data_IF_705714336963
#
_entry.id   IF_705714336963
#
_cell.length_a   1.000
_cell.length_b   1.000
_cell.length_c   1.000
_cell.angle_alpha   90.00
_cell.angle_beta   90.00
_cell.angle_gamma   90.00
#
_symmetry.space_group_name_H-M   'P 1'
#
loop_
_entity.id
_entity.type
_entity.pdbx_description
1 polymer ?
#
# COMPACT_ATOMS: atom_id res chain seq x y z
N UNK A 1 -6.95 -39.34 58.93
CA UNK A 1 -5.91 -38.67 58.13
C UNK A 1 -6.41 -37.44 57.20
N UNK A 2 -6.06 -36.18 56.89
CA UNK A 2 -7.08 -35.45 55.92
C UNK A 2 -5.40 -35.43 55.01
N UNK A 3 -5.78 -35.84 53.96
CA UNK A 3 -4.92 -36.43 52.49
C UNK A 3 -5.84 -35.22 51.37
N UNK A 4 -6.80 -34.52 51.84
CA UNK A 4 -7.47 -33.68 50.80
C UNK A 4 -7.42 -32.22 50.34
N UNK A 5 -6.17 -31.90 50.95
CA UNK A 5 -5.46 -30.25 49.87
C UNK A 5 -5.12 -31.01 48.88
N UNK A 6 -4.07 -31.58 48.40
CA UNK A 6 -3.40 -31.52 47.37
C UNK A 6 -4.14 -31.21 46.28
N UNK A 7 -5.24 -32.21 46.05
CA UNK A 7 -6.38 -32.37 45.08
C UNK A 7 -7.19 -31.82 44.72
N UNK A 8 -7.58 -30.97 45.75
CA UNK A 8 -8.76 -29.57 45.15
C UNK A 8 -7.56 -28.79 45.17
N UNK A 9 -6.45 -28.13 45.60
CA UNK A 9 -5.10 -27.50 45.08
C UNK A 9 -4.90 -27.38 43.29
N UNK A 10 -4.86 -28.43 42.83
CA UNK A 10 -4.80 -29.25 41.90
C UNK A 10 -6.07 -29.08 40.57
N UNK A 11 -7.28 -29.12 41.11
CA UNK A 11 -8.16 -29.02 40.45
C UNK A 11 -8.37 -27.41 40.31
N UNK A 12 -8.06 -26.69 41.44
CA UNK A 12 -8.29 -25.24 41.55
C UNK A 12 -7.25 -24.42 40.44
N UNK A 13 -6.12 -25.30 40.42
CA UNK A 13 -4.87 -24.57 39.09
C UNK A 13 -5.54 -24.96 38.03
N UNK A 14 -5.86 -26.26 37.95
CA UNK A 14 -6.56 -26.52 36.26
C UNK A 14 -7.49 -25.64 36.37
N UNK A 15 -8.71 -25.30 36.84
CA UNK A 15 -9.81 -24.23 36.60
C UNK A 15 -9.08 -22.79 35.90
N UNK A 16 -8.24 -22.30 37.36
CA UNK A 16 -7.56 -21.38 36.79
C UNK A 16 -6.97 -20.86 35.45
N UNK A 17 -5.81 -22.45 35.35
CA UNK A 17 -5.16 -22.51 33.99
C UNK A 17 -6.14 -22.30 32.84
N UNK A 18 -7.27 -23.06 32.56
CA UNK A 18 -8.21 -23.63 31.57
C UNK A 18 -9.53 -21.91 31.27
N UNK A 19 -9.54 -20.99 32.62
CA UNK A 19 -9.91 -19.93 32.88
C UNK A 19 -8.55 -19.09 32.17
N UNK A 20 -7.78 -18.73 32.34
CA UNK A 20 -6.55 -17.58 31.90
C UNK A 20 -6.80 -18.08 30.39
N UNK A 21 -6.53 -19.49 29.72
CA UNK A 21 -6.62 -19.98 28.35
C UNK A 21 -7.88 -19.70 27.55
N UNK A 22 -8.73 -19.48 28.31
CA UNK A 22 -10.06 -19.22 27.61
C UNK A 22 -10.06 -17.35 27.26
N UNK A 23 -9.71 -16.88 28.36
CA UNK A 23 -9.22 -15.09 28.26
C UNK A 23 -8.32 -14.77 27.19
N UNK A 24 -7.49 -15.79 27.21
CA UNK A 24 -6.49 -15.38 26.08
C UNK A 24 -6.86 -15.65 24.66
N UNK A 25 -7.24 -16.60 24.52
CA UNK A 25 -8.55 -17.00 23.49
C UNK A 25 -9.32 -15.92 22.86
N UNK A 26 -9.96 -15.57 23.74
CA UNK A 26 -11.31 -14.51 23.82
C UNK A 26 -10.69 -12.91 23.64
N UNK A 27 -9.49 -12.86 23.76
CA UNK A 27 -8.74 -11.71 23.47
C UNK A 27 -8.06 -11.30 22.33
N UNK A 28 -7.37 -12.70 22.27
CA UNK A 28 -6.77 -12.84 20.59
C UNK A 28 -7.86 -12.67 19.35
N UNK A 29 -8.80 -13.84 19.56
CA UNK A 29 -10.31 -13.91 18.59
C UNK A 29 -10.99 -12.54 18.37
N UNK A 30 -10.91 -11.43 19.63
CA UNK A 30 -10.82 -10.47 19.36
C UNK A 30 -10.38 -9.76 18.48
N UNK A 31 -9.38 -9.28 19.19
CA UNK A 31 -8.25 -8.18 18.12
C UNK A 31 -8.12 -8.95 16.54
N UNK A 32 -8.11 -10.24 16.04
CA UNK A 32 -8.16 -10.88 14.69
C UNK A 32 -9.23 -10.22 14.29
N UNK A 33 -10.50 -10.82 15.08
CA UNK A 33 -11.79 -10.43 14.44
C UNK A 33 -12.25 -8.44 14.15
N UNK A 34 -11.76 -7.72 14.75
CA UNK A 34 -11.52 -6.50 15.29
C UNK A 34 -10.56 -5.83 13.83
N UNK A 35 -9.74 -6.56 13.41
CA UNK A 35 -8.39 -6.69 12.64
C UNK A 35 -9.50 -6.49 11.02
N UNK A 36 -9.77 -7.57 10.83
CA UNK A 36 -10.83 -8.07 9.75
C UNK A 36 -11.90 -7.16 9.53
N UNK A 37 -12.59 -6.71 10.67
CA UNK A 37 -13.42 -5.72 10.63
C UNK A 37 -13.34 -4.51 9.64
N UNK A 38 -12.17 -4.10 10.51
CA UNK A 38 -11.53 -2.79 10.13
C UNK A 38 -10.94 -2.71 8.62
N UNK A 39 -10.39 -3.61 8.22
CA UNK A 39 -10.07 -3.67 7.00
C UNK A 39 -11.33 -4.11 5.50
N UNK A 40 -12.19 -4.72 6.25
CA UNK A 40 -13.50 -4.97 5.86
C UNK A 40 -14.49 -3.53 5.14
N UNK A 41 -14.75 -3.16 6.53
CA UNK A 41 -14.80 -1.68 6.41
C UNK A 41 -14.56 -0.39 5.64
N UNK A 42 -13.01 -0.89 5.84
CA UNK A 42 -12.36 0.35 4.78
C UNK A 42 -12.75 -0.12 3.40
N UNK A 43 -12.65 -1.60 2.58
CA UNK A 43 -12.69 -2.00 2.13
C UNK A 43 -13.67 -1.27 1.09
N UNK A 44 -15.17 -1.63 1.90
CA UNK A 44 -16.65 -1.95 1.97
C UNK A 44 -16.35 -0.04 1.35
N UNK A 45 -16.10 0.93 2.27
CA UNK A 45 -16.37 2.36 2.05
C UNK A 45 -15.64 3.01 0.74
N UNK A 46 -14.30 2.57 0.59
CA UNK A 46 -13.63 3.25 -0.04
C UNK A 46 -13.03 2.86 -1.57
N UNK A 47 -13.30 1.43 -1.23
CA UNK A 47 -13.09 0.59 -3.02
C UNK A 47 -14.13 0.74 -3.55
N UNK A 48 -13.58 1.26 -4.98
CA UNK A 48 -14.84 1.01 -6.20
C UNK A 48 -14.18 0.40 -7.21
N UNK A 49 -14.81 -0.62 -7.95
CA UNK A 49 -14.63 -1.08 -9.11
C UNK A 49 -15.62 -0.40 -10.59
N UNK A 50 -14.09 -0.47 -11.26
CA UNK A 50 -14.97 0.15 -12.74
C UNK A 50 -14.08 -1.06 -13.62
N UNK A 51 -14.29 0.13 -14.90
CA UNK A 51 -13.87 -1.24 -15.65
C UNK A 51 -12.57 -1.17 -16.47
N UNK A 52 -11.54 -0.39 -15.50
CA UNK A 52 -10.24 0.01 -15.75
C UNK A 52 -9.34 -0.62 -14.99
N UNK A 53 -10.26 -1.46 -13.64
CA UNK A 53 -9.67 -1.94 -12.44
C UNK A 53 -10.43 -1.19 -11.28
N UNK A 54 -9.75 -1.42 -9.87
CA UNK A 54 -10.50 -0.66 -8.90
C UNK A 54 -9.48 0.31 -8.37
N UNK A 55 -10.31 1.59 -7.71
CA UNK A 55 -9.45 2.55 -7.30
C UNK A 55 -9.99 3.12 -5.78
N UNK A 56 -9.14 3.81 -4.68
CA UNK A 56 -9.66 4.52 -3.66
C UNK A 56 -10.54 5.55 -3.61
N UNK A 57 -11.42 5.43 -3.20
CA UNK A 57 -12.38 7.14 -3.83
C UNK A 57 -11.84 7.70 -2.57
N UNK A 58 -11.24 9.14 -2.56
CA UNK A 58 -11.72 10.13 -2.15
C UNK A 58 -12.27 11.53 -2.15
N UNK A 59 -13.49 11.50 -3.03
CA UNK A 59 -14.57 12.42 -3.84
C UNK A 59 -14.96 11.76 -2.48
N UNK A 60 -15.88 13.24 -1.66
CA UNK A 60 -17.12 13.14 -1.01
C UNK A 60 -18.52 13.30 -1.79
N UNK A 61 -18.39 14.29 -2.93
CA UNK A 61 -19.56 14.41 -3.88
C UNK A 61 -19.56 13.61 -4.79
N UNK A 62 -18.22 13.77 -5.72
CA UNK A 62 -18.17 13.23 -6.91
C UNK A 62 -17.12 12.01 -6.47
N UNK A 63 -16.94 10.47 -6.95
CA UNK A 63 -15.79 9.71 -7.21
C UNK A 63 -14.36 10.52 -7.51
N UNK A 64 -13.37 10.27 -7.10
CA UNK A 64 -12.22 10.91 -7.30
C UNK A 64 -10.98 9.93 -6.75
N UNK A 65 -10.29 9.69 -7.71
CA UNK A 65 -9.02 8.51 -7.35
C UNK A 65 -8.14 9.82 -7.41
N UNK A 66 -7.18 9.34 -6.32
CA UNK A 66 -5.86 10.03 -6.44
C UNK A 66 -4.75 9.28 -6.56
N UNK A 67 -3.44 9.33 -6.71
CA UNK A 67 -2.70 8.43 -6.70
C UNK A 67 -1.56 7.77 -5.42
N UNK A 68 -1.69 9.09 -4.41
CA UNK A 68 -1.87 8.93 -3.08
C UNK A 68 -2.53 7.78 -2.42
N UNK A 69 -4.12 8.17 -2.82
CA UNK A 69 -4.75 6.75 -2.17
C UNK A 69 -4.46 5.99 -2.99
N UNK A 70 -4.46 5.47 -4.18
CA UNK A 70 -4.02 4.26 -4.74
C UNK A 70 -2.98 3.65 -4.25
N UNK A 71 -1.77 4.33 -3.66
CA UNK A 71 -0.73 3.54 -3.17
C UNK A 71 -0.83 3.12 -2.08
N UNK A 72 -1.73 3.89 -1.26
CA UNK A 72 -2.11 3.48 0.44
C UNK A 72 -2.94 2.47 0.06
N UNK A 73 -4.44 2.59 -0.67
CA UNK A 73 -4.71 1.06 -0.22
C UNK A 73 -3.74 -0.09 -1.47
N UNK A 74 -3.01 0.06 -2.25
CA UNK A 74 -2.41 -1.09 -2.25
C UNK A 74 -1.09 -1.55 -1.49
N UNK A 75 -0.84 -0.56 -0.69
CA UNK A 75 -0.38 -1.43 0.83
C UNK A 75 -0.91 -1.68 1.70
N UNK A 76 -2.10 -1.00 1.84
CA UNK A 76 -3.01 -1.74 2.73
C UNK A 76 -3.65 -3.28 2.44
N UNK A 77 -3.46 -3.49 1.00
CA UNK A 77 -4.22 -4.63 0.48
C UNK A 77 -3.07 -5.96 0.77
N UNK A 78 -1.75 -5.40 0.53
CA UNK A 78 -0.73 -5.86 1.08
C UNK A 78 -0.34 -6.75 2.03
N UNK A 79 -0.70 -5.53 3.26
CA UNK A 79 -0.74 -5.86 4.55
C UNK A 79 -1.89 -6.96 4.96
N UNK A 80 -3.13 -6.50 4.34
CA UNK A 80 -4.04 -7.28 4.78
C UNK A 80 -4.03 -9.15 4.34
N UNK A 81 -2.77 -8.84 3.03
CA UNK A 81 -2.75 -10.41 2.88
C UNK A 81 -2.06 -10.99 3.15
N UNK A 82 -1.01 -10.49 3.85
CA UNK A 82 -0.45 -11.19 5.08
C UNK A 82 -1.16 -11.54 5.90
N UNK A 83 -2.17 -11.14 6.72
CA UNK A 83 -2.84 -11.52 7.47
C UNK A 83 -3.66 -12.29 7.12
N UNK A 84 -4.11 -12.68 5.85
CA UNK A 84 -5.07 -13.38 5.34
C UNK A 84 -6.47 -12.90 4.95
N UNK A 85 -6.09 -11.56 4.86
CA UNK A 85 -8.03 -10.78 5.31
C UNK A 85 -8.21 -10.07 3.87
N UNK A 86 -7.17 -10.47 2.62
CA UNK A 86 -6.68 -9.79 1.26
C UNK A 86 -6.42 -11.11 0.07
N UNK A 87 -7.26 -10.72 -0.62
CA UNK A 87 -6.98 -12.15 -1.82
C UNK A 87 -6.02 -11.28 -2.43
N UNK A 88 -5.42 -11.91 -3.78
CA UNK A 88 -4.44 -11.65 -4.54
C UNK A 88 -5.41 -10.61 -5.73
N UNK A 89 -6.50 -11.41 -6.20
CA UNK A 89 -7.35 -10.52 -6.76
C UNK A 89 -8.05 -9.01 -6.43
N UNK A 90 -7.51 -8.86 -5.05
CA UNK A 90 -8.15 -7.64 -4.25
C UNK A 90 -6.90 -6.58 -4.60
N UNK A 91 -5.78 -7.20 -4.99
CA UNK A 91 -4.45 -6.33 -5.24
C UNK A 91 -4.49 -6.30 -6.65
N UNK A 92 -4.88 -7.12 -7.43
CA UNK A 92 -4.70 -7.20 -8.92
C UNK A 92 -5.94 -6.23 -9.50
N UNK A 93 -7.16 -6.05 -8.86
CA UNK A 93 -7.77 -5.00 -8.99
C UNK A 93 -7.53 -3.81 -8.95
N UNK A 94 -6.33 -3.53 -7.69
CA UNK A 94 -5.73 -2.03 -7.77
C UNK A 94 -4.96 -1.47 -8.84
N UNK A 95 -3.75 -3.03 -8.67
CA UNK A 95 -3.02 -3.10 -9.76
C UNK A 95 -3.28 -2.46 -11.13
N UNK A 96 -4.61 -2.80 -11.50
CA UNK A 96 -4.81 -3.09 -12.94
C UNK A 96 -5.32 -1.54 -12.92
N UNK A 97 -6.03 -0.44 -12.11
CA UNK A 97 -6.32 0.65 -12.60
C UNK A 97 -4.70 1.46 -11.94
N UNK A 98 -4.00 1.13 -11.64
CA UNK A 98 -2.36 2.06 -11.77
C UNK A 98 -2.25 1.59 -12.91
N UNK A 99 -2.11 0.69 -13.87
CA UNK A 99 -1.25 0.19 -15.12
C UNK A 99 -2.03 1.06 -16.10
N UNK A 100 -3.84 1.04 -15.72
CA UNK A 100 -4.65 2.39 -16.83
C UNK A 100 -4.40 3.88 -16.84
N UNK A 101 -3.68 4.11 -15.67
CA UNK A 101 -3.76 5.38 -15.25
C UNK A 101 -2.28 5.60 -15.42
N UNK A 102 -0.71 4.94 -15.91
CA UNK A 102 0.17 5.57 -16.45
C UNK A 102 -0.04 6.36 -17.39
N UNK A 103 1.23 7.27 -16.95
CA UNK A 103 1.60 8.60 -18.00
C UNK A 103 1.84 8.40 -19.46
N UNK A 104 2.17 7.26 -19.97
CA UNK A 104 2.03 6.59 -21.22
C UNK A 104 3.30 5.28 -21.23
N UNK A 105 3.02 4.77 -22.47
CA UNK A 105 3.89 4.05 -22.57
C UNK A 105 5.68 3.92 -22.42
N UNK A 106 6.10 3.22 -21.70
CA UNK A 106 7.89 3.78 -21.06
C UNK A 106 7.54 4.48 -20.32
N UNK A 107 6.44 4.96 -19.68
CA UNK A 107 6.37 6.03 -18.23
C UNK A 107 5.42 5.60 -17.39
N UNK A 108 5.66 4.82 -16.32
CA UNK A 108 5.61 3.67 -15.71
C UNK A 108 4.94 4.65 -14.36
N UNK A 109 4.88 5.86 -13.76
CA UNK A 109 4.28 6.76 -13.08
C UNK A 109 2.88 6.75 -13.83
N UNK A 110 2.12 6.74 -11.93
CA UNK A 110 0.71 6.94 -12.42
C UNK A 110 -0.09 8.58 -12.53
N UNK A 111 -1.03 9.03 -13.52
CA UNK A 111 -1.07 10.03 -13.19
C UNK A 111 -1.67 10.29 -12.30
N UNK A 112 -1.70 11.35 -11.57
CA UNK A 112 -1.90 11.45 -10.32
C UNK A 112 -3.66 11.86 -9.93
N UNK A 113 -4.47 12.31 -10.48
CA UNK A 113 -5.79 12.27 -10.45
C UNK A 113 -6.74 11.87 -11.50
N UNK A 114 -7.77 11.28 -11.49
CA UNK A 114 -8.86 10.81 -11.73
C UNK A 114 -10.25 11.29 -11.32
N UNK A 115 -10.97 11.88 -12.24
CA UNK A 115 -12.18 12.40 -11.64
C UNK A 115 -13.56 11.60 -12.95
N UNK A 116 -14.17 11.71 -12.35
CA UNK A 116 -15.75 10.69 -13.22
C UNK A 116 -16.71 12.15 -13.96
N UNK A 117 -16.46 12.51 -14.98
CA UNK A 117 -17.01 13.36 -15.70
C UNK A 117 -18.27 12.67 -16.67
N UNK A 118 -19.68 12.92 -16.43
CA UNK A 118 -20.80 12.72 -16.93
C UNK A 118 -20.48 11.24 -18.42
N UNK A 119 -20.11 10.32 -17.20
CA UNK A 119 -19.97 8.83 -17.76
C UNK A 119 -19.02 8.24 -18.01
N UNK A 120 -17.29 8.59 -17.90
CA UNK A 120 -16.24 7.93 -18.19
C UNK A 120 -15.47 9.04 -17.07
N UNK A 121 -14.20 7.96 -16.68
CA UNK A 121 -13.44 8.29 -15.62
C UNK A 121 -12.24 9.04 -16.74
N UNK A 122 -11.59 9.64 -16.51
CA UNK A 122 -11.01 10.79 -17.04
C UNK A 122 -9.79 11.49 -15.99
N UNK A 123 -8.52 11.61 -15.89
CA UNK A 123 -7.06 11.98 -15.79
C UNK A 123 -7.52 13.49 -16.12
N UNK A 124 -6.97 13.93 -14.90
CA UNK A 124 -6.55 15.85 -15.10
C UNK A 124 -5.53 16.52 -15.43
N UNK A 125 -4.39 15.68 -15.35
CA UNK A 125 -3.29 15.57 -16.25
C UNK A 125 -2.47 14.73 -16.13
N UNK A 126 -1.84 14.69 -17.62
CA UNK A 126 -0.75 13.73 -17.46
C UNK A 126 0.97 13.81 -16.74
N UNK A 127 0.52 14.05 -15.20
CA UNK A 127 1.60 14.01 -14.54
C UNK A 127 1.73 13.56 -13.23
N UNK A 128 2.39 12.93 -12.47
CA UNK A 128 2.32 11.91 -11.34
C UNK A 128 2.41 13.04 -9.88
N UNK A 129 2.41 12.65 -8.74
CA UNK A 129 2.64 12.93 -7.67
C UNK A 129 3.40 11.91 -6.78
N UNK A 130 4.85 12.16 -6.43
CA UNK A 130 5.74 10.97 -5.86
C UNK A 130 5.21 10.83 -5.41
N UNK A 131 5.18 10.65 -3.90
CA UNK A 131 4.38 10.20 -2.86
C UNK A 131 3.15 9.48 -3.02
N UNK A 132 2.34 9.50 -4.02
CA UNK A 132 1.83 7.90 -4.75
C UNK A 132 2.54 6.80 -5.46
N UNK A 133 3.41 7.53 -6.53
CA UNK A 133 4.01 6.32 -6.75
C UNK A 133 5.56 6.17 -5.86
N UNK A 134 5.71 6.13 -4.49
CA UNK A 134 6.70 5.45 -3.96
C UNK A 134 5.40 4.79 -2.99
N UNK A 135 4.40 4.92 -2.75
CA UNK A 135 3.66 3.93 -1.87
C UNK A 135 3.49 2.58 -3.12
N UNK A 136 2.83 3.00 -4.48
CA UNK A 136 2.97 1.93 -5.43
C UNK A 136 4.16 1.01 -5.42
N UNK A 137 4.86 1.91 -5.66
CA UNK A 137 6.50 1.05 -5.52
C UNK A 137 6.43 -0.14 -4.39
N UNK A 138 6.07 0.54 -3.29
CA UNK A 138 6.21 -0.64 -2.07
C UNK A 138 5.62 -1.23 -2.07
N UNK A 139 4.22 -0.96 -2.49
CA UNK A 139 3.10 -2.15 -2.47
C UNK A 139 3.35 -3.19 -3.58
N UNK A 140 4.39 -2.87 -5.01
CA UNK A 140 4.71 -4.05 -5.92
C UNK A 140 6.06 -4.62 -5.25
N UNK A 141 7.20 -3.76 -4.44
CA UNK A 141 7.81 -5.02 -3.56
C UNK A 141 7.39 -6.01 -2.67
N UNK A 142 6.39 -5.69 -2.02
CA UNK A 142 5.21 -6.44 -1.19
C UNK A 142 4.62 -7.46 -2.02
N UNK A 143 3.89 -7.22 -2.93
CA UNK A 143 3.21 -8.25 -4.08
C UNK A 143 4.08 -9.13 -4.49
N UNK A 144 5.20 -8.68 -4.50
CA UNK A 144 6.59 -9.92 -5.26
C UNK A 144 6.83 -11.33 -4.20
N UNK A 145 6.95 -10.47 -3.30
CA UNK A 145 6.91 -11.82 -1.69
C UNK A 145 5.87 -12.42 -1.70
N UNK A 146 4.54 -11.73 -1.56
CA UNK A 146 3.43 -12.66 -1.51
C UNK A 146 2.90 -13.49 -2.66
N UNK A 147 3.29 -12.66 -3.78
CA UNK A 147 3.06 -13.87 -5.09
C UNK A 147 3.87 -14.19 -6.55
N UNK A 148 4.92 -14.83 -6.15
CA UNK A 148 6.02 -15.07 -6.90
C UNK A 148 5.54 -16.06 -7.89
N UNK A 149 4.64 -16.38 -7.92
CA UNK A 149 3.81 -17.03 -9.31
C UNK A 149 2.99 -16.18 -10.10
N UNK A 150 2.28 -14.95 -9.67
CA UNK A 150 1.39 -13.78 -10.25
C UNK A 150 1.56 -14.03 -11.74
N UNK A 151 0.01 -13.99 -12.50
CA UNK A 151 0.18 -13.67 -14.03
C UNK A 151 1.04 -12.85 -14.38
N UNK A 152 0.72 -11.03 -13.30
CA UNK A 152 1.62 -10.01 -13.73
C UNK A 152 3.18 -9.99 -12.87
N UNK A 153 3.69 -10.04 -13.32
CA UNK A 153 5.26 -9.72 -12.86
C UNK A 153 5.51 -8.53 -12.01
N UNK A 154 5.27 -8.65 -11.27
CA UNK A 154 4.81 -7.42 -9.61
C UNK A 154 6.88 -6.66 -9.79
N UNK A 155 7.93 -7.74 -9.65
CA UNK A 155 8.81 -7.25 -9.25
C UNK A 155 9.67 -6.75 -10.06
N UNK A 156 8.89 -7.45 -11.74
CA UNK A 156 9.56 -6.02 -13.14
C UNK A 156 8.91 -5.11 -12.93
N UNK A 157 7.80 -4.68 -12.36
CA UNK A 157 6.71 -3.79 -12.38
C UNK A 157 7.01 -2.56 -11.52
N UNK A 158 7.41 -2.96 -10.19
CA UNK A 158 8.19 -2.25 -9.28
C UNK A 158 9.60 -1.80 -9.59
N UNK A 159 10.63 -2.95 -10.27
CA UNK A 159 11.80 -2.02 -11.17
C UNK A 159 11.52 -0.64 -11.68
N UNK A 160 10.47 -0.94 -13.14
CA UNK A 160 10.42 -0.40 -14.08
C UNK A 160 9.63 1.23 -13.16
N UNK A 161 8.98 0.78 -12.37
CA UNK A 161 8.56 2.14 -11.29
C UNK A 161 9.54 3.38 -10.77
N UNK A 162 10.01 2.20 -10.32
CA UNK A 162 11.34 3.14 -9.26
C UNK A 162 12.29 3.78 -10.10
N UNK A 163 12.80 3.08 -11.55
CA UNK A 163 13.82 3.63 -12.66
C UNK A 163 12.94 5.06 -12.90
N UNK A 164 11.78 5.01 -13.14
CA UNK A 164 10.96 6.26 -13.36
C UNK A 164 11.10 7.18 -12.73
N UNK A 165 10.80 6.67 -11.44
CA UNK A 165 10.75 7.77 -10.06
C UNK A 165 12.21 8.53 -10.50
N UNK A 166 13.65 7.85 -10.21
CA UNK A 166 14.46 7.97 -10.49
C UNK A 166 14.76 9.26 -11.93
N UNK A 167 14.40 8.84 -12.71
CA UNK A 167 14.33 9.35 -13.74
C UNK A 167 13.77 10.91 -14.11
N UNK A 168 12.41 10.73 -13.64
CA UNK A 168 11.62 11.69 -13.88
C UNK A 168 11.40 12.71 -12.62
N UNK A 169 11.92 12.31 -11.62
CA UNK A 169 11.00 13.10 -10.50
C UNK A 169 12.63 13.25 -9.13
N UNK A 170 13.49 13.50 -9.65
CA UNK A 170 14.83 13.84 -9.07
C UNK A 170 15.33 15.01 -9.42
N UNK A 171 15.79 15.86 -8.67
CA UNK A 171 17.01 16.96 -8.88
C UNK A 171 18.09 16.71 -8.53
N UNK A 172 19.15 16.63 -9.18
CA UNK A 172 20.48 16.49 -9.31
C UNK A 172 21.20 17.58 -8.37
N UNK A 173 20.42 18.60 -8.64
CA UNK A 173 21.14 20.29 -8.33
C UNK A 173 20.63 19.92 -6.53
N UNK A 174 19.81 19.50 -6.06
CA UNK A 174 19.41 19.24 -4.71
C UNK A 174 19.43 17.95 -4.02
N UNK A 175 19.68 17.13 -4.81
CA UNK A 175 20.07 15.85 -4.10
C UNK A 175 18.77 15.11 -3.84
N UNK A 176 17.68 15.71 -3.81
CA UNK A 176 16.10 14.94 -3.84
C UNK A 176 15.06 14.88 -4.57
N UNK A 177 14.32 14.09 -4.03
CA UNK A 177 12.93 13.76 -5.29
C UNK A 177 12.03 14.91 -5.30
N UNK A 178 11.57 15.28 -6.42
CA UNK A 178 10.66 16.28 -6.59
C UNK A 178 9.46 16.37 -5.71
N UNK A 179 8.05 16.93 -6.12
CA UNK A 179 6.81 16.61 -5.20
C UNK A 179 6.18 16.22 -7.18
N UNK A 180 7.07 15.77 -8.09
CA UNK A 180 6.67 15.57 -9.16
C UNK A 180 6.85 15.47 -10.30
N UNK A 181 7.34 14.73 -11.43
CA UNK A 181 7.93 14.85 -12.97
C UNK A 181 7.57 16.35 -13.45
N UNK A 182 6.58 17.01 -13.09
CA UNK A 182 6.07 18.40 -13.58
C UNK A 182 6.76 19.40 -12.90
N UNK A 183 7.58 19.20 -11.42
CA UNK A 183 8.23 20.05 -11.01
C UNK A 183 9.85 20.20 -10.88
N UNK A 184 10.28 18.77 -11.84
CA UNK A 184 11.37 18.43 -12.52
C UNK A 184 11.99 19.60 -13.02
N UNK A 185 11.27 19.64 -14.15
CA UNK A 185 11.23 20.49 -14.96
C UNK A 185 10.83 22.05 -15.11
N UNK A 186 10.11 22.39 -13.99
CA UNK A 186 9.57 23.81 -13.33
C UNK A 186 11.13 24.51 -13.07
N UNK A 187 11.25 25.46 -13.12
CA UNK A 187 12.97 26.14 -12.71
C UNK A 187 12.60 26.59 -10.96
N UNK A 188 11.19 27.39 -10.68
CA UNK A 188 10.53 27.11 -9.02
C UNK A 188 10.27 26.34 -8.04
N UNK A 189 9.60 25.34 -8.64
CA UNK A 189 9.26 23.81 -7.82
C UNK A 189 9.96 22.73 -7.83
N UNK A 190 11.55 22.81 -8.55
CA UNK A 190 12.34 22.00 -8.97
C UNK A 190 12.96 21.97 -7.13
N UNK A 191 12.59 23.00 -6.63
CA UNK A 191 13.89 22.95 -5.47
C UNK A 191 12.78 22.82 -4.29
N UNK A 192 11.14 22.75 -4.60
CA UNK A 192 10.78 22.01 -3.85
C UNK A 192 10.42 20.77 -3.02
N UNK A 193 10.48 20.80 -2.02
CA UNK A 193 11.03 19.89 -0.99
C UNK A 193 9.55 19.38 -0.41
N UNK A 194 8.90 17.82 -0.60
CA UNK A 194 8.00 17.67 0.09
C UNK A 194 7.74 16.64 1.27
N UNK A 195 8.10 17.31 2.61
CA UNK A 195 8.64 16.27 3.90
C UNK A 195 8.13 15.12 3.76
N UNK A 196 6.79 15.21 3.50
CA UNK A 196 6.17 13.65 3.73
C UNK A 196 6.49 12.60 2.59
N UNK A 197 7.24 13.00 1.50
CA UNK A 197 7.69 12.21 0.33
C UNK A 197 8.86 11.50 0.75
N UNK A 198 9.56 11.65 1.81
CA UNK A 198 10.87 11.71 2.63
C UNK A 198 10.70 10.55 3.35
N UNK A 199 10.85 8.93 2.70
CA UNK A 199 10.21 7.96 3.53
C UNK A 199 11.77 6.62 3.63
N UNK A 200 12.20 7.06 4.10
CA UNK A 200 13.40 6.45 4.92
C UNK A 200 13.58 4.63 4.79
N UNK A 201 12.44 4.20 5.22
CA UNK A 201 11.99 3.10 5.37
C UNK A 201 11.39 2.04 4.15
N UNK A 202 11.04 2.83 3.36
CA UNK A 202 11.38 2.80 1.48
C UNK A 202 11.59 2.96 1.04
N UNK A 203 12.75 3.96 0.72
CA UNK A 203 14.39 3.72 0.33
C UNK A 203 15.33 2.50 0.88
N UNK A 204 15.18 1.85 2.12
CA UNK A 204 16.31 1.20 2.76
C UNK A 204 15.96 0.00 1.73
N UNK A 205 14.17 -0.19 2.02
CA UNK A 205 13.76 -1.46 1.00
C UNK A 205 13.84 -1.58 -0.36
N UNK A 206 13.90 -0.36 -1.27
CA UNK A 206 13.99 -0.12 -2.49
C UNK A 206 15.60 0.03 -3.27
N UNK A 207 16.87 0.17 -2.35
CA UNK A 207 17.83 -0.07 -2.05
C UNK A 207 17.83 -1.39 -1.91
N UNK A 208 17.30 -2.25 -0.85
CA UNK A 208 17.46 -3.81 -0.95
C UNK A 208 17.45 -4.29 -1.54
N UNK A 209 15.71 -3.90 -2.19
CA UNK A 209 15.15 -4.73 -3.56
C UNK A 209 15.96 -4.61 -4.73
N UNK A 210 16.54 -3.35 -4.80
CA UNK A 210 17.20 -2.99 -6.74
C UNK A 210 18.86 -3.15 -6.39
N UNK A 211 19.28 -3.13 -4.86
CA UNK A 211 20.85 -2.66 -5.17
C UNK A 211 21.23 -1.59 -6.30
N UNK A 212 20.34 -0.82 -6.12
CA UNK A 212 20.93 0.39 -6.55
C UNK A 212 21.10 1.63 -5.55
N UNK A 213 22.57 2.59 -5.30
CA UNK A 213 22.91 2.81 -4.27
C UNK A 213 22.09 4.76 -4.38
N UNK A 214 21.56 4.95 -5.41
CA UNK A 214 20.47 6.13 -5.25
C UNK A 214 19.45 6.13 -4.22
N UNK A 215 18.78 4.58 -3.81
CA UNK A 215 17.96 4.64 -2.48
C UNK A 215 18.84 4.52 -1.46
N UNK A 216 20.56 4.49 -1.15
CA UNK A 216 20.70 4.52 0.29
C UNK A 216 21.70 5.83 0.59
N UNK A 217 21.54 6.78 -0.24
CA UNK A 217 21.81 7.99 -0.48
C UNK A 217 20.99 9.11 -0.07
#
# INVERSE_FOLDING_TARGET
>A
MKQKPLLLWGVAILLLASYVAILFRTIADNEHNIQVEIYQNWKDHYIVSTKEGAFVNTGTTKQTALSEAQGYGMVITTLAAEKGFATQDDFNALYTYYTHYQIGKGNHLMQWRQSQTKNKWQSDSLHNATDGDLDIAYSLIKASKLWPKSKHDYADAARNLLADIKQYNYNATTGFLTVGDWATVDQKASTILRPSDIMPAYFSDFYHFTKDPFWDE
#
